data_IF_759828513644
#
_entry.id   IF_759828513644
#
_cell.length_a   1.000
_cell.length_b   1.000
_cell.length_c   1.000
_cell.angle_alpha   90.00
_cell.angle_beta   90.00
_cell.angle_gamma   90.00
#
_symmetry.space_group_name_H-M   'P 1'
#
loop_
_entity.id
_entity.type
_entity.pdbx_description
1 polymer ?
#
# COMPACT_ATOMS: atom_id res chain seq x y z
N UNK A 1 -25.21 -12.51 -22.99
CA UNK A 1 -24.25 -12.67 -22.01
C UNK A 1 -23.23 -11.91 -21.95
N UNK A 2 -23.16 -10.85 -20.97
CA UNK A 2 -21.94 -9.98 -20.87
C UNK A 2 -20.60 -10.72 -20.31
N UNK A 3 -19.79 -10.23 -20.60
CA UNK A 3 -18.52 -10.21 -20.73
C UNK A 3 -18.24 -10.11 -18.93
N UNK A 4 -17.02 -11.38 -18.94
CA UNK A 4 -16.88 -11.21 -17.22
C UNK A 4 -15.61 -10.47 -17.08
N UNK A 5 -15.82 -9.21 -16.60
CA UNK A 5 -14.83 -8.17 -15.65
C UNK A 5 -13.40 -9.75 -15.10
N UNK A 6 -12.14 -8.86 -15.79
CA UNK A 6 -11.27 -9.82 -14.91
C UNK A 6 -11.13 -8.83 -13.76
N UNK A 7 -10.28 -9.09 -12.60
CA UNK A 7 -10.07 -8.37 -11.74
C UNK A 7 -8.73 -8.04 -11.75
N UNK A 8 -8.44 -6.99 -11.61
CA UNK A 8 -7.32 -6.87 -11.28
C UNK A 8 -5.84 -7.83 -10.50
N UNK A 9 -6.47 -8.00 -9.86
CA UNK A 9 -5.47 -9.12 -9.28
C UNK A 9 -5.48 -10.39 -9.90
N UNK A 10 -6.60 -10.90 -11.03
CA UNK A 10 -5.89 -11.90 -11.79
C UNK A 10 -5.08 -11.41 -12.54
N UNK A 11 -4.81 -10.59 -13.37
CA UNK A 11 -3.81 -9.92 -14.29
C UNK A 11 -2.70 -9.32 -13.48
N UNK A 12 -2.40 -9.07 -12.31
CA UNK A 12 -1.05 -9.34 -11.74
C UNK A 12 -0.74 -10.68 -11.21
N UNK A 13 -1.80 -11.33 -10.65
CA UNK A 13 -1.16 -13.00 -9.80
C UNK A 13 -0.46 -12.72 -8.75
N UNK A 14 -0.87 -13.89 -7.73
CA UNK A 14 -0.04 -13.51 -6.68
C UNK A 14 1.19 -13.89 -6.28
N UNK A 15 2.12 -14.43 -7.43
CA UNK A 15 3.66 -14.44 -7.22
C UNK A 15 4.11 -13.01 -7.11
N UNK A 16 3.59 -12.19 -8.18
CA UNK A 16 3.63 -10.74 -8.29
C UNK A 16 3.45 -9.57 -7.34
N UNK A 17 2.28 -10.08 -7.08
CA UNK A 17 1.85 -9.53 -5.58
C UNK A 17 2.73 -9.56 -4.63
N UNK A 18 3.32 -11.09 -4.15
CA UNK A 18 3.77 -11.42 -3.08
C UNK A 18 5.13 -10.37 -3.57
N UNK A 19 6.06 -10.38 -4.36
CA UNK A 19 7.23 -9.88 -4.88
C UNK A 19 7.18 -8.05 -4.91
N UNK A 20 5.74 -7.80 -4.89
CA UNK A 20 5.53 -6.12 -4.89
C UNK A 20 6.12 -5.98 -3.27
N UNK A 21 5.32 -6.43 -2.52
CA UNK A 21 5.13 -5.87 -1.11
C UNK A 21 6.38 -6.54 -0.39
N UNK A 22 7.18 -7.48 -0.86
CA UNK A 22 8.81 -7.32 -0.45
C UNK A 22 9.75 -6.48 -0.71
N UNK A 23 9.08 -5.92 -2.22
CA UNK A 23 10.30 -4.86 -2.38
C UNK A 23 9.93 -3.54 -2.15
N UNK A 24 8.30 -3.81 -1.68
CA UNK A 24 7.89 -2.60 -0.95
C UNK A 24 8.49 -2.20 0.36
N UNK A 25 8.29 -3.02 0.91
CA UNK A 25 8.72 -3.09 2.54
C UNK A 25 9.88 -3.20 2.57
N UNK A 26 10.82 -3.73 1.46
CA UNK A 26 12.37 -3.32 1.44
C UNK A 26 12.65 -1.94 1.65
N UNK A 27 12.22 -1.30 0.58
CA UNK A 27 12.47 0.46 0.33
C UNK A 27 11.74 0.71 1.82
N UNK A 28 10.76 0.32 2.59
CA UNK A 28 10.13 1.54 3.44
C UNK A 28 11.17 1.30 4.52
N UNK A 29 11.51 0.38 4.82
CA UNK A 29 12.61 0.05 6.07
C UNK A 29 13.64 0.66 5.81
N UNK A 30 14.00 1.25 4.74
CA UNK A 30 14.78 1.99 4.43
C UNK A 30 14.81 3.51 4.52
N UNK A 31 13.59 4.09 4.52
CA UNK A 31 13.40 5.49 4.28
C UNK A 31 13.02 6.26 5.69
N UNK A 32 13.67 7.44 5.55
CA UNK A 32 13.87 7.52 6.63
C UNK A 32 12.56 8.50 6.88
N UNK A 33 11.82 8.77 6.28
CA UNK A 33 10.34 9.42 6.79
C UNK A 33 9.67 8.09 7.14
N UNK A 34 9.38 6.91 6.85
CA UNK A 34 8.76 5.55 7.23
C UNK A 34 9.08 4.97 8.21
N UNK A 35 10.75 4.51 8.09
CA UNK A 35 10.39 3.07 9.12
C UNK A 35 10.36 4.45 11.04
N UNK A 36 10.30 5.29 11.09
CA UNK A 36 10.11 5.54 12.59
C UNK A 36 8.57 5.20 12.91
N UNK A 37 7.77 4.65 11.86
CA UNK A 37 6.02 4.36 12.31
C UNK A 37 6.22 3.44 12.02
N UNK A 38 6.99 2.35 11.54
CA UNK A 38 6.54 1.26 11.10
C UNK A 38 7.37 0.14 12.52
N UNK A 39 7.01 -1.36 12.57
CA UNK A 39 8.05 -2.07 13.32
C UNK A 39 8.70 -1.80 13.13
N UNK A 40 10.35 -2.61 13.70
CA UNK A 40 11.54 -2.95 13.38
C UNK A 40 11.30 -4.72 12.81
N UNK A 41 10.36 -5.57 12.73
CA UNK A 41 10.11 -6.55 12.35
C UNK A 41 8.83 -5.91 11.24
N UNK A 42 9.04 -6.22 10.18
CA UNK A 42 8.26 -5.81 9.34
C UNK A 42 7.33 -7.47 8.62
N UNK A 43 7.49 -8.50 8.87
CA UNK A 43 7.08 -9.96 8.89
C UNK A 43 5.42 -9.60 8.23
N UNK A 44 4.38 -9.39 9.63
CA UNK A 44 3.21 -9.38 9.80
C UNK A 44 3.10 -8.10 9.12
N UNK A 45 3.32 -7.08 9.44
CA UNK A 45 2.99 -5.72 8.44
C UNK A 45 2.53 -6.11 7.30
N UNK A 46 3.84 -7.35 6.49
CA UNK A 46 4.07 -7.33 4.61
C UNK A 46 2.85 -8.41 4.61
N UNK A 47 2.35 -9.25 5.76
CA UNK A 47 1.81 -10.27 5.06
C UNK A 47 0.09 -9.97 5.45
N UNK A 48 0.36 -8.97 6.56
CA UNK A 48 -1.20 -8.10 6.27
C UNK A 48 -1.52 -7.46 5.33
N UNK A 49 -0.50 -6.57 4.32
CA UNK A 49 -0.63 -5.57 3.89
C UNK A 49 -1.01 -6.70 2.09
N UNK A 50 -0.14 -7.77 2.07
CA UNK A 50 -0.59 -8.67 1.22
C UNK A 50 -1.84 -8.85 1.09
N UNK A 51 -2.38 -9.15 2.27
CA UNK A 51 -3.99 -10.38 2.52
C UNK A 51 -4.74 -8.64 1.63
N UNK A 52 -4.54 -7.83 2.26
CA UNK A 52 -4.97 -6.07 1.59
C UNK A 52 -5.44 -5.61 0.71
N UNK A 53 -4.16 -5.85 -0.10
CA UNK A 53 -3.91 -5.67 -1.81
C UNK A 53 -4.54 -6.58 -2.31
N UNK A 54 -4.77 -7.83 -1.81
CA UNK A 54 -5.11 -9.16 -2.61
C UNK A 54 -6.77 -8.59 -2.68
N UNK A 55 -7.22 -8.24 -1.69
CA UNK A 55 -8.78 -7.99 -1.47
C UNK A 55 -9.35 -6.50 -2.98
N UNK A 56 -8.10 -5.85 -2.06
CA UNK A 56 -8.35 -4.44 -2.76
C UNK A 56 -8.28 -4.69 -4.37
N UNK A 57 -7.72 -5.46 -4.75
CA UNK A 57 -7.98 -5.44 -6.46
C UNK A 57 -8.65 -6.56 -6.94
N UNK A 58 -9.42 -6.73 -6.19
CA UNK A 58 -11.08 -8.06 -6.23
C UNK A 58 -10.36 -9.42 -5.89
N UNK A 59 -9.50 -9.52 -5.74
CA UNK A 59 -9.52 -11.14 -5.14
C UNK A 59 -10.27 -11.45 -3.92
N UNK A 60 -9.50 -12.95 -3.26
CA UNK A 60 -10.65 -13.20 -2.58
C UNK A 60 -10.23 -12.20 -1.02
N UNK A 61 -11.23 -12.11 0.13
CA UNK A 61 -11.41 -10.94 0.99
C UNK A 61 -10.48 -11.70 1.77
N UNK A 62 -9.42 -11.47 2.24
CA UNK A 62 -8.15 -12.37 2.73
C UNK A 62 -8.29 -11.69 4.09
N UNK A 63 -8.20 -10.14 3.99
CA UNK A 63 -7.90 -9.07 4.74
C UNK A 63 -8.81 -9.45 6.18
N UNK A 64 -10.52 -9.18 5.18
CA UNK A 64 -11.44 -9.44 5.95
C UNK A 64 -11.76 -10.54 6.72
N UNK A 65 -11.16 -11.49 5.87
CA UNK A 65 -11.62 -12.93 6.47
C UNK A 65 -11.22 -13.17 8.22
N UNK A 66 -9.70 -12.51 8.02
CA UNK A 66 -8.74 -12.84 9.05
C UNK A 66 -8.71 -11.73 10.22
N UNK A 67 -8.68 -10.93 10.10
CA UNK A 67 -8.77 -9.32 10.80
C UNK A 67 -10.41 -8.25 10.74
N UNK A 68 -11.19 -8.57 9.79
CA UNK A 68 -12.73 -7.96 9.78
C UNK A 68 -12.24 -6.70 9.01
N UNK A 69 -13.49 -5.67 9.00
CA UNK A 69 -13.73 -4.43 8.07
C UNK A 69 -12.46 -3.46 7.76
N UNK A 70 -11.68 -3.65 6.67
CA UNK A 70 -10.32 -3.22 6.71
C UNK A 70 -10.48 -1.35 7.87
N UNK A 71 -11.64 -0.94 7.36
CA UNK A 71 -11.61 0.59 8.64
C UNK A 71 -10.22 1.36 8.39
N UNK A 72 -9.49 1.42 7.09
CA UNK A 72 -8.02 1.75 6.63
C UNK A 72 -7.85 3.08 7.76
N UNK A 73 -8.27 4.30 7.39
CA UNK A 73 -8.05 5.35 8.28
C UNK A 73 -8.24 5.57 9.61
N UNK A 74 -9.51 5.00 10.45
CA UNK A 74 -9.09 4.06 11.71
C UNK A 74 -7.92 3.85 12.00
N UNK A 75 -7.47 2.74 11.92
CA UNK A 75 -6.58 2.24 11.88
C UNK A 75 -5.49 2.51 11.60
N UNK A 76 -5.09 3.77 10.78
CA UNK A 76 -3.83 4.33 10.81
C UNK A 76 -3.57 6.14 11.62
N UNK A 77 -5.10 5.88 12.14
CA UNK A 77 -4.81 7.22 13.50
C UNK A 77 -3.90 7.08 14.63
N UNK A 78 -3.69 5.94 14.87
CA UNK A 78 -2.53 6.03 16.13
C UNK A 78 -1.20 6.46 15.38
N UNK A 79 -1.40 6.46 14.45
CA UNK A 79 0.33 6.62 13.33
C UNK A 79 0.05 7.92 13.15
N UNK A 80 1.12 9.04 12.82
CA UNK A 80 0.91 10.69 12.65
C UNK A 80 1.09 10.14 10.75
N UNK A 81 0.36 10.50 10.04
CA UNK A 81 0.47 10.22 8.93
C UNK A 81 0.32 11.78 8.05
N UNK A 82 1.72 12.01 7.93
CA UNK A 82 1.62 13.53 7.18
C UNK A 82 1.68 13.48 5.74
N UNK A 83 1.05 14.44 4.71
CA UNK A 83 1.35 14.71 3.64
C UNK A 83 2.95 13.94 3.37
N UNK A 84 4.27 14.58 4.05
CA UNK A 84 5.17 14.09 3.70
C UNK A 84 5.38 12.48 3.70
N UNK A 85 4.99 12.13 4.86
CA UNK A 85 4.53 9.78 4.85
C UNK A 85 3.98 9.45 3.96
N UNK A 86 2.93 10.08 3.66
CA UNK A 86 1.86 9.42 2.09
C UNK A 86 3.03 9.90 0.80
N UNK A 87 3.10 10.66 0.57
CA UNK A 87 4.48 10.82 -0.55
C UNK A 87 5.69 10.01 -0.62
N UNK A 88 6.00 9.46 0.84
CA UNK A 88 7.27 8.72 0.63
C UNK A 88 6.91 7.42 0.61
N UNK A 89 5.05 6.89 1.03
CA UNK A 89 4.69 5.59 0.82
C UNK A 89 4.32 5.44 -0.40
N UNK A 90 3.63 6.37 -1.28
CA UNK A 90 3.53 6.17 -2.39
C UNK A 90 4.57 6.06 -3.84
N UNK A 91 6.07 7.10 -3.16
CA UNK A 91 7.12 6.51 -4.20
C UNK A 91 7.53 5.25 -3.82
N UNK A 92 7.75 4.63 -2.46
CA UNK A 92 8.41 3.55 -2.34
C UNK A 92 7.50 2.21 -3.34
N UNK A 93 6.06 2.67 -3.44
CA UNK A 93 5.01 1.69 -3.88
C UNK A 93 5.71 1.95 -5.44
N UNK A 94 5.81 2.95 -6.28
CA UNK A 94 5.98 3.19 -7.45
C UNK A 94 7.27 2.42 -7.25
N UNK A 95 8.12 2.85 -6.89
CA UNK A 95 9.34 1.99 -7.25
C UNK A 95 9.40 0.40 -7.08
N UNK A 96 8.79 0.37 -6.12
CA UNK A 96 9.04 -1.61 -5.84
C UNK A 96 7.58 -2.08 -7.16
N UNK A 97 6.85 -1.27 -7.87
CA UNK A 97 5.96 -1.87 -8.60
C UNK A 97 6.94 -2.00 -10.20
N UNK A 98 7.37 -0.72 -10.10
CA UNK A 98 8.63 -0.54 -11.36
C UNK A 98 9.70 -2.07 -10.99
N UNK A 99 10.18 -2.31 -9.87
CA UNK A 99 11.24 -3.23 -9.79
C UNK A 99 11.09 -4.65 -10.29
N UNK A 100 9.17 -4.81 -9.53
CA UNK A 100 8.77 -6.03 -10.24
C UNK A 100 8.09 -5.92 -11.39
N UNK A 101 8.27 -5.34 -12.43
CA UNK A 101 7.47 -5.07 -13.94
C UNK A 101 6.38 -4.85 -13.94
N UNK A 102 5.82 -4.37 -13.13
CA UNK A 102 4.36 -3.83 -12.90
C UNK A 102 4.19 -2.82 -13.65
N UNK A 103 3.81 -2.56 -14.74
CA UNK A 103 3.95 -1.62 -15.84
C UNK A 103 3.01 -1.13 -16.40
N UNK A 104 2.54 -0.28 -16.76
CA UNK A 104 1.58 0.94 -18.07
C UNK A 104 -0.01 0.58 -17.27
N UNK A 105 -0.76 0.58 -18.07
CA UNK A 105 -2.38 0.89 -17.53
C UNK A 105 -2.88 0.29 -16.23
N UNK A 106 -1.93 -0.80 -15.95
CA UNK A 106 -2.25 -1.71 -14.66
C UNK A 106 -1.37 -0.63 -13.57
N UNK A 107 -0.40 -0.58 -13.75
CA UNK A 107 0.43 0.46 -13.09
C UNK A 107 -0.66 1.15 -12.93
N UNK A 108 -0.70 2.30 -13.79
CA UNK A 108 -1.56 3.37 -13.48
C UNK A 108 -2.69 3.42 -12.87
N UNK A 109 -3.19 2.55 -13.14
CA UNK A 109 -4.88 1.94 -12.49
C UNK A 109 -4.85 2.50 -10.92
N UNK A 110 -3.61 1.18 -10.53
CA UNK A 110 -2.78 0.76 -9.04
C UNK A 110 -2.91 2.19 -7.99
N UNK A 111 -1.32 2.40 -9.13
CA UNK A 111 -1.12 3.45 -8.37
C UNK A 111 -2.10 4.52 -7.79
N UNK A 112 -2.77 4.80 -9.21
CA UNK A 112 -3.97 5.99 -8.60
C UNK A 112 -4.79 5.59 -7.68
N UNK A 113 -5.14 4.84 -7.76
CA UNK A 113 -6.23 4.23 -6.24
C UNK A 113 -5.23 4.41 -4.98
N UNK A 114 -4.30 3.90 -5.19
CA UNK A 114 -3.36 4.20 -4.09
C UNK A 114 -3.26 5.52 -3.32
N UNK A 115 -2.99 5.73 -4.63
CA UNK A 115 -2.77 7.86 -4.10
C UNK A 115 -3.79 8.35 -3.54
N UNK A 116 -5.19 7.64 -3.91
CA UNK A 116 -6.51 8.32 -3.40
C UNK A 116 -6.53 7.90 -2.13
N UNK A 117 -6.32 6.54 -2.13
CA UNK A 117 -6.57 6.12 -0.55
C UNK A 117 -5.35 6.90 0.01
N UNK A 118 -4.23 6.73 0.28
CA UNK A 118 -2.77 7.25 0.85
C UNK A 118 -3.42 8.76 1.26
N UNK A 119 -3.49 9.36 0.33
CA UNK A 119 -4.45 11.21 1.03
C UNK A 119 -5.25 10.98 1.94
N UNK A 120 -6.20 9.62 1.82
CA UNK A 120 -7.49 9.50 2.76
C UNK A 120 -6.62 9.41 3.83
N UNK A 121 -5.61 8.79 3.88
CA UNK A 121 -4.61 8.26 5.02
C UNK A 121 -4.12 9.40 6.38
N UNK A 122 -3.82 10.63 5.77
CA UNK A 122 -3.48 11.51 6.34
C UNK A 122 -4.19 11.93 7.23
N UNK A 123 -3.31 12.37 8.18
CA UNK A 123 -4.43 12.78 9.76
C UNK A 123 -3.46 13.90 10.52
N UNK A 124 -2.39 14.29 9.86
CA UNK A 124 -1.44 15.68 10.66
C UNK A 124 -1.33 16.73 9.55
N UNK A 125 -1.17 17.34 10.01
CA UNK A 125 -0.33 18.70 9.22
C UNK A 125 1.33 18.27 9.09
N UNK A 126 2.05 18.80 8.41
CA UNK A 126 3.37 18.83 8.37
C UNK A 126 3.88 19.68 9.43
N UNK A 127 4.76 19.05 10.61
CA UNK A 127 5.58 19.40 11.78
C UNK A 127 6.13 20.57 11.76
N UNK A 128 6.08 21.66 12.80
CA UNK A 128 6.78 22.77 12.87
C UNK A 128 7.89 22.99 12.78
N UNK A 129 8.77 21.79 12.62
CA UNK A 129 9.93 21.84 12.02
C UNK A 129 10.04 21.92 10.94
N UNK A 130 9.30 21.11 10.01
CA UNK A 130 9.46 21.17 8.08
C UNK A 130 9.19 22.16 7.80
N UNK A 131 9.18 23.32 8.54
CA UNK A 131 8.47 24.77 7.78
C UNK A 131 9.91 25.57 7.40
N UNK A 132 11.18 25.12 7.81
CA UNK A 132 12.27 26.05 7.80
C UNK A 132 12.81 25.44 7.13
#
# INVERSE_FOLDING_TARGET
MGEKSIAPFEYIGEEKLSKLVDAFYSKVSQHPDLFPIFPDDLTETARKQKQFLTQYLGGPPLYTEEHGHPMLRARHLPFPITPTRARAWLSCMREAMDEVELHGDLQDFFYHRLELTANHMVNQPEGPGEDY
#
